data_IF_057897755526
#
_entry.id   IF_057897755526
#
_cell.length_a   1.000
_cell.length_b   1.000
_cell.length_c   1.000
_cell.angle_alpha   90.00
_cell.angle_beta   90.00
_cell.angle_gamma   90.00
#
_symmetry.space_group_name_H-M   'P 1'
#
loop_
_entity.id
_entity.type
_entity.pdbx_description
1 polymer ?
#
# COMPACT_ATOMS: atom_id res chain seq x y z
N UNK A 1 7.43 20.88 -5.35
CA UNK A 1 8.06 19.65 -5.69
C UNK A 1 8.02 18.85 -6.95
N UNK A 2 9.09 18.55 -7.52
CA UNK A 2 9.01 17.34 -8.19
C UNK A 2 8.81 16.22 -8.21
N UNK A 3 7.76 15.52 -8.54
CA UNK A 3 7.13 14.42 -8.05
C UNK A 3 7.79 13.05 -8.75
N UNK A 4 8.13 11.95 -8.19
CA UNK A 4 8.72 10.91 -8.78
C UNK A 4 7.52 9.85 -9.13
N UNK A 5 7.62 8.84 -9.84
CA UNK A 5 6.79 7.71 -10.38
C UNK A 5 7.44 6.21 -9.00
N UNK A 6 6.34 5.59 -8.99
CA UNK A 6 6.62 5.16 -7.81
C UNK A 6 6.20 3.29 -7.87
N UNK A 7 6.54 2.13 -8.06
CA UNK A 7 6.08 1.02 -8.26
C UNK A 7 5.83 0.67 -6.93
N UNK A 8 4.86 0.31 -5.94
CA UNK A 8 4.21 -0.63 -4.72
C UNK A 8 3.92 -1.92 -5.21
N UNK A 9 4.94 -2.86 -4.77
CA UNK A 9 4.90 -4.37 -4.89
C UNK A 9 3.61 -5.05 -3.93
N UNK A 10 2.48 -5.45 -4.17
CA UNK A 10 1.38 -5.92 -3.25
C UNK A 10 0.97 -7.19 -3.31
N UNK A 11 0.38 -7.88 -2.13
CA UNK A 11 -0.12 -8.73 -2.73
C UNK A 11 -1.08 -9.27 -1.94
N UNK A 12 -2.29 -10.46 -1.94
CA UNK A 12 -2.95 -10.53 -1.39
C UNK A 12 -2.54 -11.21 0.63
N UNK A 13 -3.37 -10.50 1.22
CA UNK A 13 -3.31 -10.59 2.41
C UNK A 13 -2.01 -10.01 2.93
N UNK A 14 -1.62 -8.64 2.29
CA UNK A 14 -0.58 -7.94 2.73
C UNK A 14 -0.74 -7.07 3.98
N UNK A 15 -0.15 -6.74 4.18
CA UNK A 15 -0.32 -5.61 5.93
C UNK A 15 -0.89 -4.28 5.58
N UNK A 16 -2.32 -3.96 6.14
CA UNK A 16 -3.12 -2.99 5.85
C UNK A 16 -2.23 -1.85 5.86
N UNK A 17 -1.80 -1.32 7.05
CA UNK A 17 -0.69 0.18 7.36
C UNK A 17 0.25 0.04 6.42
N UNK A 18 0.73 -1.40 6.04
CA UNK A 18 2.40 -1.19 5.48
C UNK A 18 2.19 -0.90 4.03
N UNK A 19 0.72 -1.06 3.42
CA UNK A 19 0.27 -0.88 2.04
C UNK A 19 -0.36 0.62 2.06
N UNK A 20 -1.33 1.21 2.58
CA UNK A 20 -2.19 1.91 2.92
C UNK A 20 -1.57 3.38 3.41
N UNK A 21 -0.98 3.23 3.98
CA UNK A 21 -0.30 4.15 4.83
C UNK A 21 0.83 4.99 3.79
N UNK A 22 1.87 4.10 3.36
CA UNK A 22 3.01 4.42 2.21
C UNK A 22 2.64 5.14 1.07
N UNK A 23 1.35 4.19 0.79
CA UNK A 23 0.62 4.52 -0.73
C UNK A 23 0.43 6.18 -0.26
N UNK A 24 -0.69 6.18 0.34
CA UNK A 24 -1.41 7.66 0.21
C UNK A 24 -0.43 8.79 0.70
N UNK A 25 0.69 8.54 1.97
CA UNK A 25 1.13 9.47 2.28
C UNK A 25 2.03 9.87 1.22
N UNK A 26 2.55 8.76 0.05
CA UNK A 26 3.60 9.44 -0.95
C UNK A 26 2.98 10.02 -2.36
N UNK A 27 1.38 9.30 -2.24
CA UNK A 27 0.70 10.60 -3.10
C UNK A 27 0.84 12.16 -2.71
N UNK A 28 -0.10 12.12 -1.58
CA UNK A 28 -0.10 13.54 -0.57
C UNK A 28 1.39 14.57 -0.62
N UNK A 29 2.13 13.71 -0.74
CA UNK A 29 3.54 14.61 -0.75
C UNK A 29 3.70 14.79 -1.99
N UNK A 30 3.33 14.72 -3.06
CA UNK A 30 3.07 14.91 -4.91
C UNK A 30 3.99 13.60 -5.47
N UNK A 31 3.82 12.54 -5.24
CA UNK A 31 4.70 11.46 -5.73
C UNK A 31 3.13 10.80 -6.57
N UNK A 32 3.54 10.31 -7.68
CA UNK A 32 2.82 9.30 -8.05
C UNK A 32 3.14 7.46 -8.49
N UNK A 33 2.05 6.98 -7.39
CA UNK A 33 2.59 5.74 -7.16
C UNK A 33 1.49 4.92 -7.78
N UNK A 34 1.97 3.58 -8.71
CA UNK A 34 1.13 2.72 -8.79
C UNK A 34 1.21 1.60 -8.00
N UNK A 35 0.37 0.86 -7.78
CA UNK A 35 0.47 -0.75 -7.35
C UNK A 35 0.17 -1.78 -8.08
N UNK A 36 1.22 -2.69 -7.66
CA UNK A 36 0.51 -3.49 -8.93
C UNK A 36 0.75 -5.04 -7.64
N UNK A 37 -0.22 -6.45 -8.26
CA UNK A 37 -0.01 -7.47 -7.50
C UNK A 37 -0.37 -8.57 -8.98
N UNK A 38 0.57 -9.84 -8.67
CA UNK A 38 0.17 -10.74 -9.47
C UNK A 38 -0.92 -11.32 -9.74
N UNK A 39 -0.98 -12.16 -11.04
CA UNK A 39 -2.85 -12.28 -11.50
C UNK A 39 -3.92 -11.31 -10.90
N UNK A 40 -3.28 -9.71 -11.23
CA UNK A 40 -4.93 -8.74 -10.65
C UNK A 40 -4.14 -7.65 -11.91
N UNK A 41 -5.36 -7.25 -12.23
CA UNK A 41 -5.74 -6.32 -13.35
C UNK A 41 -5.97 -4.51 -12.45
N UNK A 42 -5.99 -3.46 -13.30
CA UNK A 42 -6.21 -2.71 -12.63
C UNK A 42 -7.56 -2.61 -12.78
N UNK A 43 -7.90 -1.93 -11.08
CA UNK A 43 -9.51 -2.07 -10.91
C UNK A 43 -9.62 -3.41 -10.05
N UNK A 44 -9.01 -4.34 -10.00
CA UNK A 44 -9.04 -5.19 -9.40
C UNK A 44 -8.68 -4.81 -7.66
N UNK A 45 -9.19 -5.06 -6.67
CA UNK A 45 -9.00 -5.30 -5.13
C UNK A 45 -7.71 -6.00 -5.04
N UNK A 46 -6.62 -5.71 -3.69
CA UNK A 46 -6.37 -6.50 -2.78
C UNK A 46 -6.76 -6.79 -1.39
N UNK A 47 -6.97 -8.03 -1.67
CA UNK A 47 -7.10 -8.36 -0.03
C UNK A 47 -6.48 -7.93 1.06
N UNK A 48 -6.34 -7.02 2.49
CA UNK A 48 -5.18 -6.90 3.33
C UNK A 48 -5.62 -7.65 4.44
N UNK A 49 -4.60 -7.64 5.19
CA UNK A 49 -4.86 -8.50 6.56
C UNK A 49 -4.36 -7.37 7.69
N UNK A 50 -4.73 -7.21 8.66
CA UNK A 50 -4.19 -6.27 9.86
C UNK A 50 -3.59 -7.43 10.99
N UNK A 51 -2.22 -6.78 11.07
CA UNK A 51 -1.65 -7.71 11.98
C UNK A 51 -1.44 -6.78 13.10
N UNK A 52 -2.22 -6.88 14.38
CA UNK A 52 -2.16 -6.41 15.36
C UNK A 52 -1.88 -7.32 16.65
N UNK A 53 -1.31 -6.69 17.82
CA UNK A 53 -0.56 -7.48 18.57
C UNK A 53 -1.67 -6.91 19.50
N UNK A 54 -2.85 -8.59 20.41
CA UNK A 54 -3.53 -8.05 21.16
C UNK A 54 -3.54 -7.44 22.76
N UNK A 55 -1.93 -7.28 22.93
CA UNK A 55 -2.05 -6.93 24.07
C UNK A 55 -1.79 -4.75 24.01
N UNK A 56 -0.70 -4.67 24.65
CA UNK A 56 -0.40 -3.11 24.82
C UNK A 56 0.62 -2.52 23.41
N UNK A 57 0.28 -2.17 22.27
CA UNK A 57 1.18 -1.48 21.41
C UNK A 57 1.26 -0.68 21.82
N UNK A 58 2.88 0.25 21.97
CA UNK A 58 3.70 1.33 21.79
C UNK A 58 3.98 1.90 20.64
#
# INVERSE_FOLDING_TARGET
>A
MTGKRLLMLVGDFVEDYEVMVPFQALQMVGHTVHAACPNKNAGDTVRTAVHDFEGDQT
#
